data_IF_634900178014
#
_entry.id   IF_634900178014
#
_cell.length_a   1.000
_cell.length_b   1.000
_cell.length_c   1.000
_cell.angle_alpha   90.00
_cell.angle_beta   90.00
_cell.angle_gamma   90.00
#
_symmetry.space_group_name_H-M   'P 1'
#
loop_
_entity.id
_entity.type
_entity.pdbx_description
1 polymer ?
#
# COMPACT_ATOMS: atom_id res chain seq x y z
N UNK A 1 -68.48 -1.86 -25.89
CA UNK A 1 -67.54 -2.17 -26.44
C UNK A 1 -66.81 -1.67 -27.35
N UNK A 2 -65.53 -1.15 -27.11
CA UNK A 2 -64.07 -1.59 -27.40
C UNK A 2 -63.79 -1.04 -28.03
N UNK A 3 -63.04 -0.02 -27.91
CA UNK A 3 -61.61 1.22 -27.47
C UNK A 3 -60.92 0.48 -28.65
N UNK A 4 -60.15 2.07 -28.71
CA UNK A 4 -58.85 2.00 -29.51
C UNK A 4 -58.15 3.31 -28.88
N UNK A 5 -57.95 3.26 -28.05
CA UNK A 5 -56.53 4.47 -27.91
C UNK A 5 -55.51 4.77 -28.28
N UNK A 6 -54.73 5.40 -29.14
CA UNK A 6 -53.57 5.48 -29.59
C UNK A 6 -52.36 5.87 -28.12
N UNK A 7 -51.91 4.84 -28.07
CA UNK A 7 -50.28 4.59 -27.02
C UNK A 7 -49.48 4.92 -27.56
N UNK A 8 -48.60 6.16 -28.29
CA UNK A 8 -47.59 6.62 -28.80
C UNK A 8 -46.04 6.24 -27.80
N UNK A 9 -45.68 4.94 -28.36
CA UNK A 9 -44.18 4.54 -27.55
C UNK A 9 -43.23 5.43 -28.14
N UNK A 10 -43.13 6.55 -27.17
CA UNK A 10 -41.92 6.89 -26.91
C UNK A 10 -40.78 6.38 -26.22
N UNK A 11 -39.67 5.25 -26.68
CA UNK A 11 -38.83 4.80 -26.04
C UNK A 11 -37.70 5.69 -26.20
N UNK A 12 -37.13 6.38 -24.61
CA UNK A 12 -36.55 6.81 -24.50
C UNK A 12 -34.95 5.75 -23.79
N UNK A 13 -34.62 5.59 -24.94
CA UNK A 13 -33.20 4.74 -24.41
C UNK A 13 -32.63 6.05 -23.85
N UNK A 14 -32.62 5.52 -22.47
CA UNK A 14 -31.45 6.06 -21.55
C UNK A 14 -30.15 5.23 -21.87
N UNK A 15 -29.36 6.09 -22.58
CA UNK A 15 -27.88 5.83 -23.05
C UNK A 15 -27.08 6.54 -21.55
N UNK A 16 -27.34 4.93 -20.39
CA UNK A 16 -26.26 5.22 -19.43
C UNK A 16 -24.87 5.09 -19.41
N UNK A 17 -24.65 6.19 -20.14
CA UNK A 17 -23.05 6.53 -20.15
C UNK A 17 -22.43 5.99 -18.69
N UNK A 18 -22.01 5.57 -18.92
CA UNK A 18 -20.70 4.71 -18.02
C UNK A 18 -19.72 5.68 -18.02
N UNK A 19 -19.60 6.95 -17.79
CA UNK A 19 -18.24 7.22 -18.06
C UNK A 19 -17.05 6.40 -16.79
N UNK A 20 -15.80 5.48 -17.80
CA UNK A 20 -15.03 5.10 -17.03
C UNK A 20 -14.53 5.56 -15.30
N UNK A 21 -14.99 5.38 -14.69
CA UNK A 21 -14.84 5.88 -13.20
C UNK A 21 -12.95 5.93 -13.28
N UNK A 22 -12.72 7.09 -13.16
CA UNK A 22 -11.20 7.22 -12.74
C UNK A 22 -10.89 6.46 -11.80
N UNK A 23 -10.04 5.37 -12.12
CA UNK A 23 -9.66 4.56 -10.48
C UNK A 23 -9.09 5.41 -9.36
N UNK A 24 -9.89 6.24 -8.52
CA UNK A 24 -9.46 6.60 -7.53
C UNK A 24 -8.60 5.79 -6.48
N UNK A 25 -7.73 5.94 -5.58
CA UNK A 25 -7.09 5.37 -4.32
C UNK A 25 -7.78 4.86 -3.27
N UNK A 26 -7.96 3.43 -3.56
CA UNK A 26 -9.11 3.05 -2.57
C UNK A 26 -8.44 3.76 -1.36
N UNK A 27 -9.83 3.87 -0.27
CA UNK A 27 -9.42 4.82 0.99
C UNK A 27 -10.10 3.49 2.15
N UNK A 28 -9.18 3.60 3.11
CA UNK A 28 -9.86 2.67 4.36
C UNK A 28 -9.51 3.66 5.32
N UNK A 29 -10.65 3.78 5.99
CA UNK A 29 -10.89 4.13 7.65
C UNK A 29 -10.29 3.63 8.40
N UNK A 30 -9.44 4.51 9.27
CA UNK A 30 -9.07 3.94 10.63
C UNK A 30 -9.93 4.87 11.57
N UNK A 31 -10.67 4.02 12.22
CA UNK A 31 -11.66 4.04 13.58
C UNK A 31 -10.64 4.05 14.56
N UNK A 32 -10.35 5.61 15.34
CA UNK A 32 -9.45 5.63 16.54
C UNK A 32 -10.02 4.67 17.52
N UNK A 33 -9.42 3.70 18.42
CA UNK A 33 -9.83 3.48 19.62
C UNK A 33 -9.69 4.62 21.28
N UNK A 34 -8.97 5.98 20.84
CA UNK A 34 -8.20 6.74 21.89
C UNK A 34 -9.33 8.07 21.21
N UNK A 35 -10.02 8.41 22.45
CA UNK A 35 -10.41 9.21 22.53
C UNK A 35 -9.93 10.60 23.20
N UNK A 36 -8.62 10.72 23.23
CA UNK A 36 -7.76 11.78 23.29
C UNK A 36 -7.44 12.92 22.57
N UNK A 37 -7.67 12.19 21.35
CA UNK A 37 -7.16 13.04 19.69
C UNK A 37 -5.45 12.88 19.63
N UNK A 38 -5.28 12.01 20.70
CA UNK A 38 -3.45 11.62 19.89
C UNK A 38 -3.48 10.66 19.22
N UNK A 39 -2.67 10.12 18.05
CA UNK A 39 -2.74 8.93 17.26
C UNK A 39 -1.13 8.63 17.65
N UNK A 40 -1.11 6.84 17.81
CA UNK A 40 0.36 6.30 18.21
C UNK A 40 0.31 5.18 17.08
N UNK A 41 1.27 4.81 17.18
CA UNK A 41 1.66 3.80 16.08
C UNK A 41 2.58 3.61 15.51
N UNK A 42 3.71 2.59 14.59
CA UNK A 42 4.97 2.25 14.60
C UNK A 42 4.72 2.12 13.32
N UNK A 43 6.32 2.38 12.81
CA UNK A 43 6.66 2.00 11.18
C UNK A 43 7.66 1.65 10.98
N UNK A 44 7.79 0.49 10.38
CA UNK A 44 8.85 -0.73 9.95
C UNK A 44 8.70 -0.93 8.49
N UNK A 45 10.32 -1.43 8.04
CA UNK A 45 10.39 -1.96 6.63
C UNK A 45 11.36 -2.64 6.91
N UNK A 46 11.62 -2.96 5.78
CA UNK A 46 12.81 -4.09 5.17
C UNK A 46 12.99 -5.03 6.12
N UNK A 47 12.08 -5.88 6.56
CA UNK A 47 11.66 -7.23 7.47
C UNK A 47 11.44 -8.40 7.21
N UNK A 48 11.15 -8.81 6.35
CA UNK A 48 10.81 -10.30 6.87
C UNK A 48 11.73 -11.12 6.10
N UNK A 49 12.00 -11.67 7.02
CA UNK A 49 13.66 -12.58 7.08
C UNK A 49 13.22 -14.25 7.87
N UNK A 50 12.15 -14.29 8.33
CA UNK A 50 12.11 -15.73 9.26
C UNK A 50 12.96 -15.33 10.45
N UNK A 51 12.58 -14.45 11.21
CA UNK A 51 13.29 -14.34 12.39
C UNK A 51 15.01 -14.00 12.25
N UNK A 52 15.34 -14.11 11.29
CA UNK A 52 16.72 -13.74 11.10
C UNK A 52 17.10 -12.29 11.15
N UNK A 53 18.30 -11.62 11.01
CA UNK A 53 18.71 -10.68 10.63
C UNK A 53 18.35 -9.32 11.52
N UNK A 54 18.35 -9.89 13.12
CA UNK A 54 17.69 -9.26 14.16
C UNK A 54 16.11 -9.05 14.15
N UNK A 55 15.32 -9.79 13.26
CA UNK A 55 13.39 -9.14 12.90
C UNK A 55 13.29 -9.60 14.69
N UNK A 56 13.12 -10.60 14.47
CA UNK A 56 12.82 -11.30 15.97
C UNK A 56 12.78 -10.24 17.18
N UNK A 57 14.36 -10.20 17.24
CA UNK A 57 14.80 -8.87 18.43
C UNK A 57 14.06 -7.17 17.89
N UNK A 58 13.93 -6.91 17.03
CA UNK A 58 13.19 -5.99 16.32
C UNK A 58 11.45 -5.96 16.88
N UNK A 59 11.21 -7.35 16.31
CA UNK A 59 9.57 -7.18 17.19
C UNK A 59 9.42 -8.00 18.52
N UNK A 60 10.29 -8.26 19.09
CA UNK A 60 10.46 -7.72 20.87
C UNK A 60 10.19 -6.53 21.04
N UNK A 61 11.29 -5.72 20.84
CA UNK A 61 11.35 -3.91 20.98
C UNK A 61 9.97 -3.57 20.40
N UNK A 62 9.31 -4.18 19.51
CA UNK A 62 8.00 -3.27 18.86
C UNK A 62 6.87 -3.81 19.72
N UNK A 63 7.10 -4.95 20.11
CA UNK A 63 5.88 -5.23 21.25
C UNK A 63 5.76 -4.67 22.61
N UNK A 64 7.04 -4.39 23.48
CA UNK A 64 7.42 -3.17 24.49
C UNK A 64 6.94 -1.94 24.28
N UNK A 65 7.21 -1.55 22.95
CA UNK A 65 6.76 0.24 22.63
C UNK A 65 5.55 0.00 22.48
N UNK A 66 5.02 -1.23 21.80
CA UNK A 66 3.79 -1.16 20.92
C UNK A 66 2.78 -0.76 22.33
N UNK A 67 3.03 -1.86 23.49
CA UNK A 67 2.34 -1.68 24.78
C UNK A 67 2.38 -0.22 25.36
N UNK A 68 3.76 0.17 25.86
CA UNK A 68 4.19 1.65 26.19
C UNK A 68 2.99 2.34 25.51
N UNK A 69 2.99 2.40 24.23
CA UNK A 69 2.80 3.65 23.58
C UNK A 69 0.88 3.54 23.01
N UNK A 70 0.34 2.53 23.95
CA UNK A 70 -0.94 1.77 22.89
C UNK A 70 -0.94 2.13 21.91
N UNK A 71 -0.41 1.12 20.78
CA UNK A 71 -0.31 1.92 19.42
C UNK A 71 -1.96 1.40 18.85
N UNK A 72 -2.47 1.60 17.73
CA UNK A 72 -3.42 1.50 17.04
C UNK A 72 -3.07 0.89 15.94
N UNK A 73 -2.18 0.70 15.02
CA UNK A 73 -1.88 0.38 14.13
C UNK A 73 -0.43 0.23 13.78
N UNK A 74 0.07 -0.38 12.66
CA UNK A 74 1.41 -0.46 12.57
C UNK A 74 1.67 0.06 10.85
N UNK A 75 2.74 0.83 10.01
CA UNK A 75 2.85 0.68 8.61
C UNK A 75 4.00 -0.26 8.22
N UNK A 76 4.23 -0.43 7.36
CA UNK A 76 5.36 -1.11 7.05
C UNK A 76 5.07 -0.62 5.12
N UNK A 77 6.25 0.15 5.25
CA UNK A 77 7.12 0.58 4.27
C UNK A 77 7.48 -0.32 2.79
N UNK A 78 7.05 -1.55 3.20
CA UNK A 78 7.86 -2.34 2.08
C UNK A 78 8.82 -3.44 2.57
N UNK A 79 8.91 -4.05 1.47
CA UNK A 79 10.22 -5.42 1.88
C UNK A 79 9.84 -6.49 2.36
N UNK A 80 8.41 -6.52 2.14
CA UNK A 80 7.75 -7.57 3.20
C UNK A 80 8.51 -8.73 3.40
N UNK A 81 9.03 -9.64 2.58
CA UNK A 81 9.47 -10.81 2.59
C UNK A 81 11.15 -10.72 1.59
N UNK A 82 11.87 -11.39 2.29
CA UNK A 82 13.19 -11.33 1.75
C UNK A 82 13.91 -12.77 1.24
N UNK A 83 14.25 -13.09 -0.05
CA UNK A 83 15.31 -12.02 -0.67
C UNK A 83 14.72 -11.47 -1.80
N UNK A 84 13.39 -12.80 -2.14
CA UNK A 84 12.68 -12.74 -3.79
C UNK A 84 11.21 -12.98 -3.66
N UNK A 85 10.68 -12.08 -2.05
CA UNK A 85 9.28 -12.11 -2.17
C UNK A 85 8.88 -13.70 -1.48
N UNK A 86 7.04 -13.69 -1.84
CA UNK A 86 6.60 -15.04 -1.44
C UNK A 86 6.83 -15.85 -2.79
N UNK A 87 6.58 -17.08 -2.75
CA UNK A 87 6.23 -17.64 -4.44
C UNK A 87 5.14 -18.05 -4.23
N UNK A 88 4.12 -17.70 -3.41
CA UNK A 88 2.34 -18.02 -3.98
C UNK A 88 1.91 -17.73 -2.47
N UNK A 89 0.78 -17.76 -2.24
CA UNK A 89 -0.30 -17.50 -1.38
C UNK A 89 -0.18 -18.82 -0.47
N UNK A 90 0.28 -19.66 -0.64
CA UNK A 90 0.42 -20.41 0.53
C UNK A 90 2.29 -20.91 1.03
N UNK A 91 3.13 -19.75 0.51
CA UNK A 91 4.52 -19.62 0.75
C UNK A 91 4.31 -19.33 2.29
N UNK A 92 5.27 -20.77 3.24
CA UNK A 92 4.84 -20.78 4.40
C UNK A 92 6.33 -19.59 5.03
N UNK A 93 6.92 -19.22 3.86
CA UNK A 93 7.57 -17.43 4.57
C UNK A 93 6.69 -16.22 5.16
N UNK A 94 5.26 -16.44 4.54
CA UNK A 94 4.13 -15.78 5.22
C UNK A 94 4.44 -15.81 6.53
N UNK A 95 3.97 -16.89 6.87
CA UNK A 95 3.56 -17.06 8.89
C UNK A 95 5.32 -17.29 9.50
N UNK A 96 6.18 -17.77 8.72
CA UNK A 96 7.42 -17.69 9.64
C UNK A 96 8.23 -16.36 9.54
N UNK A 97 7.85 -15.39 8.57
CA UNK A 97 8.50 -14.13 8.83
C UNK A 97 7.38 -13.19 9.22
N UNK A 98 6.16 -13.37 9.82
CA UNK A 98 4.92 -12.30 9.87
C UNK A 98 4.09 -12.84 11.42
N UNK A 99 3.48 -13.84 11.01
CA UNK A 99 2.46 -14.08 11.85
C UNK A 99 3.09 -14.61 13.23
N UNK A 100 3.86 -15.64 13.00
CA UNK A 100 4.87 -16.29 13.94
C UNK A 100 6.21 -14.96 14.85
N UNK A 101 6.44 -13.81 14.13
CA UNK A 101 7.58 -13.04 14.42
C UNK A 101 6.63 -12.10 15.49
N UNK A 102 5.85 -11.56 14.46
CA UNK A 102 4.74 -10.11 15.32
C UNK A 102 3.75 -11.08 16.25
N UNK A 103 4.39 -11.23 17.54
CA UNK A 103 2.91 -12.28 18.30
C UNK A 103 2.55 -11.46 19.80
N UNK A 104 3.55 -10.39 20.33
CA UNK A 104 3.17 -9.44 20.84
C UNK A 104 1.87 -9.16 20.78
N UNK A 105 0.75 -9.28 22.16
CA UNK A 105 -0.31 -8.49 22.01
C UNK A 105 -1.05 -6.85 21.86
N UNK A 106 0.00 -5.90 21.66
CA UNK A 106 0.36 -4.70 21.41
C UNK A 106 0.48 -4.79 19.45
N UNK A 107 1.18 -5.94 19.44
CA UNK A 107 1.14 -5.92 17.90
C UNK A 107 0.19 -6.25 17.16
N UNK A 108 -1.09 -7.44 17.98
CA UNK A 108 -2.50 -7.63 17.27
C UNK A 108 -3.13 -6.76 17.20
N UNK A 109 -3.02 -5.47 15.85
CA UNK A 109 -3.50 -4.74 15.48
C UNK A 109 -3.37 -4.65 13.98
N UNK A 110 -3.95 -4.20 13.00
CA UNK A 110 -3.93 -3.45 11.86
C UNK A 110 -2.53 -3.28 11.50
N UNK A 111 -1.85 -3.82 10.42
CA UNK A 111 -0.60 -3.71 9.88
C UNK A 111 -1.21 -3.29 8.00
N UNK A 112 -0.77 -1.71 7.72
CA UNK A 112 -1.19 -1.60 6.80
C UNK A 112 0.37 -1.02 5.70
N UNK A 113 0.45 -1.72 4.54
CA UNK A 113 1.46 -2.19 3.72
C UNK A 113 1.71 -2.05 2.44
N UNK A 114 2.64 -1.02 1.93
CA UNK A 114 3.19 -1.26 0.49
C UNK A 114 3.94 -2.47 0.27
N UNK A 115 4.50 -2.53 -1.06
CA UNK A 115 5.33 -3.16 -1.17
C UNK A 115 6.44 -2.71 -1.57
N UNK A 116 7.82 -3.02 -0.88
CA UNK A 116 9.08 -2.71 -1.75
C UNK A 116 9.73 -3.60 -3.07
N UNK A 117 10.95 -3.48 -3.61
CA UNK A 117 11.77 -4.25 -4.59
C UNK A 117 11.49 -5.87 -4.12
N UNK A 118 12.40 -5.95 -3.10
CA UNK A 118 12.62 -7.20 -2.96
C UNK A 118 10.65 -8.58 -2.99
N UNK A 119 9.77 -7.38 -2.70
CA UNK A 119 8.03 -8.07 -2.66
C UNK A 119 8.20 -8.30 -4.41
N UNK A 120 8.69 -7.26 -5.12
CA UNK A 120 8.39 -7.73 -6.40
C UNK A 120 9.42 -8.62 -7.14
N UNK A 121 10.12 -9.17 -6.82
CA UNK A 121 11.20 -10.24 -7.10
C UNK A 121 10.32 -11.91 -6.99
N UNK A 122 9.60 -11.62 -6.36
CA UNK A 122 8.54 -13.08 -5.77
C UNK A 122 6.70 -12.95 -6.50
N UNK A 123 6.12 -13.19 -5.94
CA UNK A 123 4.60 -13.44 -6.69
C UNK A 123 3.79 -12.07 -5.89
N UNK A 124 3.71 -10.53 -6.55
CA UNK A 124 3.20 -9.56 -6.19
C UNK A 124 1.77 -9.73 -5.97
N UNK A 125 1.10 -10.46 -6.52
CA UNK A 125 -0.58 -10.90 -6.70
C UNK A 125 -0.67 -12.09 -5.45
N UNK A 126 0.29 -12.65 -4.83
CA UNK A 126 0.06 -13.55 -3.61
C UNK A 126 0.21 -12.06 -2.56
N UNK A 127 0.84 -11.46 -2.43
CA UNK A 127 0.61 -10.67 -1.16
C UNK A 127 -0.43 -9.61 -0.76
N UNK A 128 -1.01 -9.52 -2.19
CA UNK A 128 -2.17 -8.60 -2.81
C UNK A 128 -3.34 -9.38 -2.44
N UNK A 129 -3.34 -10.26 -1.79
CA UNK A 129 -4.82 -11.34 -2.06
C UNK A 129 -4.95 -11.11 -0.48
N UNK A 130 -6.31 -11.34 -0.83
CA UNK A 130 -7.66 -11.68 0.23
C UNK A 130 -7.02 -12.68 0.77
N UNK A 131 -6.76 -13.94 0.49
CA UNK A 131 -5.66 -15.15 1.11
C UNK A 131 -4.99 -15.03 2.53
N UNK A 132 -3.92 -14.14 2.36
CA UNK A 132 -3.12 -13.98 3.40
C UNK A 132 -3.59 -13.23 4.33
N UNK A 133 -5.03 -12.24 4.18
CA UNK A 133 -5.47 -11.73 5.05
C UNK A 133 -6.56 -12.50 5.92
N UNK A 134 -7.09 -13.72 5.27
CA UNK A 134 -7.99 -14.81 5.67
C UNK A 134 -7.14 -15.93 6.89
N UNK A 135 -5.53 -15.77 6.33
CA UNK A 135 -4.02 -16.50 7.13
C UNK A 135 -4.19 -15.69 8.11
N UNK A 136 -3.48 -14.16 8.41
CA UNK A 136 -3.66 -13.37 9.55
C UNK A 136 -3.90 -12.22 8.77
N UNK A 137 -5.51 -11.07 9.87
CA UNK A 137 -6.04 -10.37 9.43
C UNK A 137 -5.77 -8.91 9.51
N UNK A 138 -4.57 -9.10 10.12
CA UNK A 138 -3.41 -7.92 10.28
C UNK A 138 -2.85 -7.38 8.82
N UNK A 139 -2.75 -8.32 8.22
CA UNK A 139 -2.29 -8.14 6.85
C UNK A 139 -2.53 -6.79 5.56
N UNK A 140 -2.70 -5.95 5.66
CA UNK A 140 -3.57 -5.15 5.05
C UNK A 140 -2.26 -4.49 3.88
N UNK A 141 -2.20 -5.34 3.08
CA UNK A 141 -0.99 -5.27 1.66
C UNK A 141 -2.03 -4.72 0.44
N UNK A 142 -1.62 -3.31 -0.28
CA UNK A 142 -1.99 -2.59 -1.06
C UNK A 142 -0.76 -2.03 -2.15
N UNK A 143 -1.39 -1.68 -3.43
CA UNK A 143 -0.30 -1.62 -4.37
C UNK A 143 -0.40 0.21 -3.42
N UNK A 144 -1.49 0.86 -3.82
CA UNK A 144 -1.64 2.38 -3.36
C UNK A 144 -2.89 2.39 -3.25
N UNK A 145 -2.64 3.46 -1.92
CA UNK A 145 -4.44 3.31 -0.82
C UNK A 145 -4.13 4.52 -0.13
N UNK A 146 -5.25 4.69 0.24
CA UNK A 146 -5.36 5.62 1.48
C UNK A 146 -5.71 5.51 2.80
N UNK A 147 -4.88 5.57 4.14
CA UNK A 147 -5.81 5.23 5.64
C UNK A 147 -5.66 6.98 6.06
N UNK A 148 -7.20 6.71 6.50
CA UNK A 148 -7.64 7.99 6.70
C UNK A 148 -7.93 7.95 8.23
N UNK A 149 -6.85 8.34 9.06
CA UNK A 149 -7.36 8.21 10.95
C UNK A 149 -7.71 9.56 11.22
N UNK A 150 -8.76 9.90 11.28
CA UNK A 150 -8.97 11.43 11.97
C UNK A 150 -8.31 12.45 11.26
N UNK A 151 -7.17 12.79 12.22
CA UNK A 151 -6.44 13.85 11.81
C UNK A 151 -5.24 13.93 10.92
N UNK A 152 -5.36 12.71 10.05
CA UNK A 152 -4.42 12.39 9.52
C UNK A 152 -4.53 11.33 8.15
N UNK A 153 -4.15 11.81 7.02
CA UNK A 153 -4.57 11.22 5.90
C UNK A 153 -3.03 10.31 5.53
N UNK A 154 -2.88 9.15 5.52
CA UNK A 154 -1.52 8.06 5.16
C UNK A 154 -1.64 7.79 3.66
N UNK A 155 -0.93 8.46 2.45
CA UNK A 155 -1.08 8.08 1.60
C UNK A 155 0.19 6.93 0.86
N UNK A 156 -0.28 6.02 0.72
CA UNK A 156 0.31 4.71 0.57
C UNK A 156 0.78 4.68 -1.29
N UNK A 157 1.92 4.17 -1.39
CA UNK A 157 2.61 4.39 -2.57
C UNK A 157 3.71 3.67 -3.13
N UNK A 158 2.99 3.13 -4.15
CA UNK A 158 3.86 1.93 -4.92
C UNK A 158 4.92 2.22 -6.17
N UNK A 159 6.27 2.17 -5.22
CA UNK A 159 7.09 3.05 -5.55
C UNK A 159 8.08 2.10 -6.39
N UNK A 160 8.11 1.51 -6.30
CA UNK A 160 9.10 0.01 -7.50
C UNK A 160 8.90 0.04 -8.55
N UNK A 161 7.60 0.70 -9.72
CA UNK A 161 7.65 0.99 -11.08
C UNK A 161 8.26 2.09 -11.43
N UNK A 162 8.63 2.88 -10.22
CA UNK A 162 9.34 4.36 -10.52
C UNK A 162 10.54 4.01 -10.97
N UNK A 163 11.14 3.02 -10.32
CA UNK A 163 12.40 3.19 -11.05
C UNK A 163 12.98 2.54 -11.67
N UNK A 164 13.43 3.02 -12.65
CA UNK A 164 13.47 2.67 -14.48
C UNK A 164 14.88 1.54 -14.20
N UNK A 165 15.66 1.33 -12.94
CA UNK A 165 16.97 0.62 -12.80
C UNK A 165 15.94 -1.15 -12.94
N UNK A 166 15.07 -1.24 -12.15
CA UNK A 166 14.47 -2.42 -12.26
C UNK A 166 13.68 -3.20 -13.61
N UNK A 167 13.64 -2.42 -14.75
CA UNK A 167 13.01 -2.43 -16.17
C UNK A 167 14.20 -2.65 -16.88
N UNK A 168 15.36 -2.08 -16.40
CA UNK A 168 16.49 -1.84 -17.78
C UNK A 168 17.93 -2.73 -17.21
N UNK A 169 18.04 -3.06 -16.22
CA UNK A 169 19.21 -3.51 -15.64
C UNK A 169 18.87 -3.80 -13.84
N UNK A 170 17.94 -5.31 -14.64
CA UNK A 170 17.49 -6.15 -13.46
C UNK A 170 18.56 -6.99 -13.07
N UNK A 171 19.74 -6.62 -13.45
CA UNK A 171 20.86 -7.63 -12.90
C UNK A 171 20.19 -8.84 -12.73
N UNK A 172 20.42 -10.50 -12.06
CA UNK A 172 20.04 -11.58 -12.09
C UNK A 172 18.42 -11.63 -11.80
N UNK A 173 18.05 -10.47 -11.15
CA UNK A 173 16.40 -10.31 -10.76
C UNK A 173 15.43 -10.71 -11.52
N UNK A 174 14.55 -11.50 -11.48
CA UNK A 174 13.15 -11.06 -12.42
C UNK A 174 12.17 -10.57 -11.37
N UNK A 175 11.37 -9.33 -11.73
CA UNK A 175 10.44 -8.83 -11.46
C UNK A 175 8.89 -8.71 -11.80
N UNK A 176 8.23 -9.21 -10.87
CA UNK A 176 6.89 -9.42 -11.28
C UNK A 176 6.05 -8.07 -11.36
N UNK A 177 5.75 -7.69 -12.73
CA UNK A 177 4.99 -6.59 -12.99
C UNK A 177 3.31 -6.92 -13.67
N UNK A 178 3.00 -7.95 -12.69
CA UNK A 178 1.67 -8.34 -13.25
C UNK A 178 0.64 -7.21 -12.71
N UNK A 179 -0.43 -6.97 -13.11
CA UNK A 179 -1.17 -5.78 -12.99
C UNK A 179 -0.40 -3.70 -12.63
N UNK A 180 1.06 -4.09 -13.35
CA UNK A 180 1.27 -2.97 -13.67
C UNK A 180 1.34 -2.95 -15.29
N UNK A 181 1.08 -1.09 -15.49
CA UNK A 181 0.92 -1.47 -16.71
C UNK A 181 1.94 -0.81 -17.43
N UNK A 182 2.04 -0.40 -18.86
CA UNK A 182 3.90 0.29 -19.47
C UNK A 182 4.19 1.44 -18.39
N UNK A 183 5.15 1.47 -18.00
CA UNK A 183 5.87 2.42 -17.22
C UNK A 183 5.34 3.29 -17.11
N UNK A 184 5.48 4.07 -18.18
CA UNK A 184 5.39 5.48 -18.04
C UNK A 184 3.67 5.74 -17.93
N UNK A 185 3.13 4.86 -18.48
CA UNK A 185 1.50 5.12 -17.72
C UNK A 185 1.23 5.00 -16.36
N UNK A 186 1.71 3.74 -15.88
CA UNK A 186 1.85 3.24 -14.11
C UNK A 186 2.16 4.27 -13.75
N UNK A 187 3.39 4.93 -13.93
CA UNK A 187 3.91 6.45 -13.07
C UNK A 187 2.53 7.69 -13.66
N UNK A 188 2.16 7.75 -14.69
CA UNK A 188 1.23 9.23 -15.02
C UNK A 188 -0.53 8.86 -13.81
N UNK A 189 -0.59 7.53 -13.66
CA UNK A 189 -1.75 7.07 -13.45
C UNK A 189 -1.62 7.29 -11.14
N UNK A 190 -0.54 6.89 -11.31
CA UNK A 190 -0.06 6.66 -9.90
C UNK A 190 0.21 8.23 -9.33
N UNK A 191 0.94 9.32 -9.60
CA UNK A 191 0.69 10.14 -9.75
C UNK A 191 -0.31 11.55 -9.65
N UNK A 192 -1.21 10.78 -10.98
CA UNK A 192 -2.08 11.83 -10.65
C UNK A 192 -3.36 11.07 -9.62
N UNK A 193 -3.12 9.90 -9.23
CA UNK A 193 -4.27 10.07 -8.50
C UNK A 193 -4.04 9.98 -7.15
N UNK A 194 -2.43 10.04 -6.71
CA UNK A 194 -2.14 10.74 -5.38
C UNK A 194 -2.52 12.35 -5.32
N UNK A 195 -2.19 12.53 -6.83
CA UNK A 195 -2.72 13.89 -6.66
C UNK A 195 -3.88 14.49 -6.59
N UNK A 196 -4.90 14.40 -7.06
CA UNK A 196 -6.37 14.23 -6.76
C UNK A 196 -6.90 13.41 -5.42
N UNK A 197 -6.02 12.63 -4.98
CA UNK A 197 -6.61 11.90 -3.15
C UNK A 197 -5.68 13.51 -2.42
N UNK A 198 -4.53 13.84 -2.21
CA UNK A 198 -4.03 14.49 -1.89
C UNK A 198 -5.23 15.82 -2.00
N UNK A 199 -5.55 16.58 -2.85
CA UNK A 199 -6.09 17.51 -3.37
C UNK A 199 -7.54 17.54 -1.96
N UNK A 200 -8.41 16.32 -2.44
CA UNK A 200 -9.51 15.73 -1.85
C UNK A 200 -9.53 15.76 -0.04
N UNK A 201 -8.11 15.79 0.31
CA UNK A 201 -7.83 15.23 1.63
C UNK A 201 -8.29 16.38 2.27
N UNK A 202 -8.82 16.85 3.39
CA UNK A 202 -9.32 18.08 4.27
C UNK A 202 -8.74 17.99 5.54
N UNK A 203 -7.94 16.04 6.15
CA UNK A 203 -6.96 15.65 6.98
C UNK A 203 -6.32 16.90 7.22
N UNK A 204 -6.10 17.45 8.74
CA UNK A 204 -4.85 18.11 9.08
C UNK A 204 -3.69 17.94 8.51
N UNK A 205 -2.99 16.68 8.90
CA UNK A 205 -1.67 15.99 8.69
C UNK A 205 -1.97 15.13 7.22
N UNK A 206 -1.08 15.29 6.47
CA UNK A 206 -1.17 14.41 4.50
C UNK A 206 0.60 14.06 4.90
N UNK A 207 0.49 12.04 5.21
CA UNK A 207 1.88 11.69 4.98
C UNK A 207 1.85 10.93 3.87
N UNK A 208 3.05 10.96 3.13
CA UNK A 208 2.94 9.97 2.41
C UNK A 208 4.30 8.60 2.30
N UNK A 209 3.96 7.43 2.52
CA UNK A 209 4.63 6.16 2.28
C UNK A 209 4.98 5.76 1.33
N UNK A 210 6.00 4.87 1.54
CA UNK A 210 6.75 4.48 0.23
C UNK A 210 7.76 3.81 0.29
N UNK A 211 8.07 2.41 -0.17
CA UNK A 211 9.96 2.31 0.02
C UNK A 211 10.83 2.93 -0.54
N UNK A 212 10.78 3.28 -1.58
CA UNK A 212 11.99 3.98 -1.87
C UNK A 212 11.80 5.65 -1.44
N UNK A 213 13.38 5.31 -0.92
CA UNK A 213 13.63 7.45 -0.78
C UNK A 213 13.49 8.38 -1.99
N UNK A 214 13.29 9.29 -1.51
CA UNK A 214 12.99 10.99 -2.43
C UNK A 214 14.37 11.59 -2.23
N UNK A 215 14.64 11.17 -0.90
CA UNK A 215 16.39 11.53 -0.62
C UNK A 215 16.93 10.68 0.44
N UNK A 216 18.08 10.34 0.82
CA UNK A 216 18.72 9.49 1.59
C UNK A 216 20.42 9.64 1.58
N UNK A 217 21.17 9.73 2.85
CA UNK A 217 22.38 9.75 3.00
C UNK A 217 22.99 8.33 3.32
N UNK A 218 22.17 7.24 3.15
CA UNK A 218 22.22 6.09 3.01
C UNK A 218 22.85 5.37 2.12
N UNK A 219 23.76 3.85 2.01
CA UNK A 219 24.45 3.35 0.63
C UNK A 219 23.56 3.24 -0.27
N UNK A 220 21.97 3.28 -0.41
CA UNK A 220 21.44 3.29 -1.67
C UNK A 220 20.80 4.78 -2.51
N UNK A 221 21.51 5.32 -1.92
CA UNK A 221 21.87 6.93 -2.67
C UNK A 221 20.09 7.62 -2.64
N UNK A 222 20.24 8.65 -3.28
CA UNK A 222 18.57 9.49 -3.40
C UNK A 222 18.35 9.05 -4.57
N UNK A 223 16.95 8.64 -4.94
CA UNK A 223 16.14 8.29 -5.95
C UNK A 223 15.98 9.77 -6.44
N UNK A 224 16.93 10.09 -7.66
CA UNK A 224 17.03 11.04 -8.30
C UNK A 224 15.59 10.84 -8.63
N UNK A 225 14.96 10.04 -9.40
CA UNK A 225 13.91 10.09 -10.31
C UNK A 225 12.26 10.34 -9.42
N UNK A 226 12.10 10.01 -7.82
CA UNK A 226 10.78 10.71 -7.50
C UNK A 226 11.13 12.32 -6.94
N UNK A 227 11.81 12.56 -6.68
CA UNK A 227 12.19 14.03 -6.52
C UNK A 227 12.27 14.79 -7.85
N UNK A 228 12.57 14.35 -9.32
CA UNK A 228 12.60 15.44 -10.23
C UNK A 228 10.95 15.07 -10.94
N UNK A 229 10.50 14.01 -10.49
CA UNK A 229 8.99 14.13 -10.69
C UNK A 229 8.27 14.89 -9.98
N UNK A 230 8.21 15.40 -8.91
CA UNK A 230 7.84 15.96 -8.02
C UNK A 230 8.28 17.68 -7.99
N UNK A 231 9.54 18.11 -8.51
CA UNK A 231 9.78 19.30 -8.98
C UNK A 231 9.01 20.01 -9.91
N UNK A 232 8.32 19.45 -11.18
CA UNK A 232 7.25 20.04 -11.80
C UNK A 232 5.63 20.07 -11.21
N UNK A 233 5.03 19.74 -9.89
CA UNK A 233 3.97 19.55 -9.57
C UNK A 233 3.32 20.19 -8.28
N UNK A 234 4.85 20.54 -7.71
CA UNK A 234 4.45 21.40 -5.76
C UNK A 234 5.06 22.67 -6.10
N UNK A 235 4.09 23.57 -6.08
CA UNK A 235 4.27 25.12 -5.57
C UNK A 235 2.80 25.37 -4.95
#
# INVERSE_FOLDING_TARGET
>A
METAALALLAVTAALVMCAPAAAELARVAHESAKNDGALSLLVVGDWGRKGAYNQSRVAEQMGRVGDELNIEFVISTGDNFYEDGLTGVDDPAFEQSFTDIYTAKSLQKPWYLVLGNHDYRGDVLAQLSPVLREIDSRFICMRSFVVSAEIVDFFFIDTTPFQLKYWTHPKDHIYDWRGVTSRQQYIHTSLKDLDEAMKKSTAKWKIAVGHHTMRTVSHHGASTTVASNSQGQWH
#
